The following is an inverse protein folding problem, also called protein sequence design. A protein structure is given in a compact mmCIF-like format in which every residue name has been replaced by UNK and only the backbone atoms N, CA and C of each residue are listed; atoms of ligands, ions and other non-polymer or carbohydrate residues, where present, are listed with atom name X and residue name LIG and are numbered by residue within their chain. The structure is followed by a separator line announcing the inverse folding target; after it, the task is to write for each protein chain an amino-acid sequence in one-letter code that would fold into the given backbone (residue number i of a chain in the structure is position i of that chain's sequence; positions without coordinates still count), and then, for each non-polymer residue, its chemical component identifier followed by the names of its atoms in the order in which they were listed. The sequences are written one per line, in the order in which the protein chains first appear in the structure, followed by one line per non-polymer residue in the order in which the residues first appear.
data_IF_436458533088
#
_entry.id   IF_436458533088
#
_cell.length_a   1.000
_cell.length_b   1.000
_cell.length_c   1.000
_cell.angle_alpha   90.00
_cell.angle_beta   90.00
_cell.angle_gamma   90.00
#
_symmetry.space_group_name_H-M   'P 1'
#
loop_
_entity.id
_entity.type
_entity.pdbx_description
1 polymer ?
#
# COMPACT_ATOMS: atom_id res chain seq x y z
N UNK A 1 13.98 6.99 9.00
CA UNK A 1 13.09 7.66 8.09
C UNK A 1 14.52 7.90 7.44
N UNK A 2 14.68 8.07 5.96
CA UNK A 2 16.01 8.68 5.47
C UNK A 2 15.77 8.97 4.28
N UNK A 3 16.68 10.16 3.46
CA UNK A 3 16.15 10.66 2.27
C UNK A 3 16.79 9.75 1.47
N UNK A 4 16.77 9.74 0.13
CA UNK A 4 17.43 9.12 -0.99
C UNK A 4 16.81 9.99 -2.00
N UNK A 5 17.41 9.47 -3.36
CA UNK A 5 17.81 10.52 -4.32
C UNK A 5 16.15 11.00 -4.91
N UNK A 6 14.93 10.16 -4.10
CA UNK A 6 13.76 10.38 -4.97
C UNK A 6 13.05 11.46 -3.74
N UNK A 7 13.31 11.25 -2.63
CA UNK A 7 12.74 11.90 -1.34
C UNK A 7 12.80 11.59 0.38
N UNK A 8 12.41 11.08 0.87
CA UNK A 8 11.86 10.75 2.38
C UNK A 8 11.46 9.54 2.60
N UNK A 9 12.11 8.65 2.52
CA UNK A 9 11.52 7.38 2.63
C UNK A 9 11.35 6.87 3.98
N UNK A 10 9.77 6.51 4.70
CA UNK A 10 9.43 6.12 6.04
C UNK A 10 8.61 5.13 6.11
N UNK A 11 8.65 4.29 6.87
CA UNK A 11 7.50 3.18 7.11
C UNK A 11 6.91 3.69 8.67
N UNK A 12 5.40 3.73 8.70
CA UNK A 12 4.80 3.77 9.56
C UNK A 12 3.47 2.69 9.64
N UNK A 13 2.71 2.70 10.47
CA UNK A 13 1.90 1.47 10.91
C UNK A 13 0.37 2.14 11.28
N UNK A 14 -0.73 1.46 10.92
CA UNK A 14 -2.06 1.89 11.23
C UNK A 14 -2.29 1.22 12.32
N UNK A 15 -2.97 1.60 13.45
CA UNK A 15 -3.10 1.08 14.84
C UNK A 15 -4.30 0.28 14.78
N UNK A 16 -4.13 -0.53 15.54
CA UNK A 16 -5.20 -1.63 15.41
C UNK A 16 -6.78 -0.70 16.69
N UNK A 17 -7.01 0.50 16.03
CA UNK A 17 -7.80 1.03 17.27
C UNK A 17 -9.23 1.25 15.77
N UNK A 18 -10.44 1.57 16.09
CA UNK A 18 -11.21 1.72 15.38
C UNK A 18 -11.11 3.14 13.80
N UNK A 19 -10.20 3.81 14.13
CA UNK A 19 -10.03 4.89 13.18
C UNK A 19 -8.64 4.39 12.03
N UNK A 20 -7.72 3.57 12.87
CA UNK A 20 -6.94 2.86 11.92
C UNK A 20 -7.62 1.77 11.02
N UNK A 21 -8.82 0.90 11.38
CA UNK A 21 -9.10 -0.35 10.71
C UNK A 21 -10.42 0.86 9.44
N UNK A 22 -10.94 1.46 10.24
CA UNK A 22 -11.76 2.74 9.12
C UNK A 22 -10.61 3.08 8.02
N UNK A 23 -9.72 3.83 8.63
CA UNK A 23 -8.60 4.35 7.55
C UNK A 23 -7.99 3.44 6.50
N UNK A 24 -7.94 2.23 7.10
CA UNK A 24 -7.51 0.97 6.04
C UNK A 24 -8.66 0.67 5.12
N UNK A 25 -9.52 0.68 5.78
CA UNK A 25 -11.02 0.34 4.81
C UNK A 25 -10.88 1.61 3.31
N UNK A 26 -10.93 2.65 4.59
CA UNK A 26 -11.36 3.77 3.57
C UNK A 26 -10.17 4.14 1.95
N UNK A 27 -8.79 3.56 2.43
CA UNK A 27 -7.93 3.52 1.44
C UNK A 27 -7.63 2.27 0.15
N UNK A 28 -8.11 1.22 1.20
CA UNK A 28 -8.86 -0.02 0.04
C UNK A 28 -9.77 0.23 -0.44
N UNK A 29 -10.85 1.07 -0.44
CA UNK A 29 -11.85 1.49 -1.19
C UNK A 29 -11.63 2.48 -2.18
N UNK A 30 -10.89 3.06 -2.05
CA UNK A 30 -10.06 4.64 -2.99
C UNK A 30 -11.25 6.06 -2.71
N UNK A 31 -11.25 5.90 -1.38
CA UNK A 31 -12.44 6.96 -1.00
C UNK A 31 -11.16 7.73 -0.21
N UNK A 32 -10.20 7.57 0.59
CA UNK A 32 -9.11 8.17 0.67
C UNK A 32 -7.72 7.90 -0.02
N UNK A 33 -6.66 8.60 -0.39
CA UNK A 33 -5.86 8.49 -1.45
C UNK A 33 -4.74 9.12 -1.32
N UNK A 34 -4.96 10.46 -0.47
CA UNK A 34 -3.71 11.25 -0.14
C UNK A 34 -2.84 11.22 0.93
N UNK A 35 -1.46 11.84 0.72
CA UNK A 35 -0.95 11.86 1.79
C UNK A 35 -0.31 13.49 2.27
N UNK A 36 -0.73 14.00 3.39
CA UNK A 36 0.09 14.93 3.77
C UNK A 36 0.86 15.20 4.98
N UNK A 37 2.14 16.42 5.05
CA UNK A 37 2.93 16.13 6.16
C UNK A 37 2.93 17.41 6.74
N UNK A 38 2.96 17.57 7.90
CA UNK A 38 3.10 18.53 8.94
C UNK A 38 4.72 18.88 9.18
N UNK A 39 4.76 20.35 9.14
CA UNK A 39 6.39 20.66 9.41
C UNK A 39 6.06 22.30 9.93
N UNK A 40 7.18 22.11 10.73
CA UNK A 40 7.68 23.77 10.88
C UNK A 40 9.10 24.24 9.95
N UNK A 41 8.82 25.12 9.45
CA UNK A 41 9.91 25.94 8.72
C UNK A 41 11.01 26.50 9.81
N UNK A 42 12.17 25.62 9.22
CA UNK A 42 13.83 26.03 10.13
C UNK A 42 14.51 27.16 9.32
N UNK A 43 14.45 26.69 7.74
CA UNK A 43 15.02 28.33 7.13
C UNK A 43 14.35 27.96 5.66
N UNK A 44 14.00 29.13 5.24
CA UNK A 44 13.56 29.63 3.72
C UNK A 44 13.93 30.84 3.16
N UNK A 45 13.51 30.64 2.26
CA UNK A 45 13.49 31.65 1.29
C UNK A 45 12.40 32.40 0.65
N UNK A 46 12.36 33.84 0.70
CA UNK A 46 11.21 34.17 -0.17
C UNK A 46 11.28 34.84 -1.35
N UNK A 47 10.19 34.81 -2.53
CA UNK A 47 10.68 35.09 -3.77
C UNK A 47 10.27 36.22 -3.79
N UNK A 48 11.09 36.90 -4.70
CA UNK A 48 11.28 38.25 -4.82
C UNK A 48 10.55 39.10 -6.19
N UNK A 49 10.61 37.81 -7.34
CA UNK A 49 9.86 38.63 -8.27
C UNK A 49 8.41 37.85 -8.50
N UNK A 50 7.35 38.17 -9.34
CA UNK A 50 6.44 38.00 -9.45
C UNK A 50 6.08 35.69 -10.09
N UNK A 51 7.28 35.53 -10.35
CA UNK A 51 7.51 34.25 -10.90
C UNK A 51 8.21 33.46 -10.11
N UNK A 52 8.76 33.88 -9.16
CA UNK A 52 9.25 33.18 -8.14
C UNK A 52 8.16 32.50 -7.57
N UNK A 53 9.04 31.56 -6.67
CA UNK A 53 7.80 30.37 -5.86
C UNK A 53 7.53 31.52 -4.55
N UNK A 54 6.55 31.85 -3.95
CA UNK A 54 6.01 32.34 -2.39
C UNK A 54 7.12 32.39 -1.84
N UNK A 55 6.93 31.21 -1.04
CA UNK A 55 8.09 30.45 -0.38
C UNK A 55 8.96 29.36 -0.56
N UNK A 56 10.41 29.20 -0.21
CA UNK A 56 11.23 28.27 -0.80
C UNK A 56 11.80 27.77 0.47
N UNK A 57 11.61 26.61 0.75
CA UNK A 57 11.56 25.63 2.37
C UNK A 57 13.23 25.28 1.98
N UNK A 58 13.83 25.52 2.53
CA UNK A 58 15.63 25.03 2.46
C UNK A 58 16.00 24.10 3.84
N UNK A 59 15.27 24.33 4.53
CA UNK A 59 15.30 23.04 5.72
C UNK A 59 14.32 23.00 6.75
N UNK A 60 13.35 21.57 7.47
CA UNK A 60 12.03 21.47 7.90
C UNK A 60 12.27 20.68 8.77
N UNK A 61 11.78 20.83 10.08
CA UNK A 61 11.40 20.21 11.25
C UNK A 61 9.90 19.79 10.62
N UNK A 62 10.23 18.15 10.40
CA UNK A 62 8.79 17.24 9.84
C UNK A 62 8.28 16.76 11.12
N UNK A 63 6.79 17.15 11.42
CA UNK A 63 6.51 16.91 12.69
C UNK A 63 5.30 15.71 12.57
N UNK A 64 4.61 15.80 11.57
CA UNK A 64 3.68 14.57 11.23
C UNK A 64 3.72 13.77 9.87
N UNK A 65 3.31 12.82 9.51
CA UNK A 65 2.75 12.08 7.58
C UNK A 65 1.54 11.48 8.65
N UNK A 66 0.49 12.33 7.62
CA UNK A 66 -1.42 11.41 8.13
C UNK A 66 -1.90 11.64 6.11
N UNK A 67 -2.69 10.78 6.56
CA UNK A 67 -3.31 10.22 5.48
C UNK A 67 -4.91 11.17 5.15
N UNK A 68 -4.79 11.49 4.14
CA UNK A 68 -6.03 12.65 4.23
C UNK A 68 -6.39 12.50 2.48
N UNK A 69 -7.75 12.71 2.08
CA UNK A 69 -8.57 13.04 1.42
C UNK A 69 -8.04 13.59 0.52
N UNK A 70 -7.72 14.97 0.64
CA UNK A 70 -7.38 16.17 -0.39
C UNK A 70 -6.16 16.56 0.15
N UNK A 71 -5.15 16.44 0.07
CA UNK A 71 -3.70 17.04 -0.26
C UNK A 71 -3.03 17.91 -0.34
N UNK A 72 -2.25 18.91 -0.06
CA UNK A 72 -1.84 19.82 -0.72
C UNK A 72 -0.91 20.19 -2.24
N UNK A 73 -0.15 18.38 -1.52
CA UNK A 73 0.44 18.45 -2.79
C UNK A 73 -0.15 17.28 -3.56
N UNK A 74 -1.06 17.49 -4.95
CA UNK A 74 -1.29 17.37 -5.74
C UNK A 74 -0.95 15.39 -6.55
N UNK A 75 0.65 15.66 -5.90
CA UNK A 75 1.70 14.51 -6.15
C UNK A 75 1.88 13.67 -5.04
N UNK A 76 1.36 13.66 -4.20
CA UNK A 76 1.43 13.14 -2.65
C UNK A 76 0.51 12.10 -2.63
N UNK A 77 0.47 10.70 -3.91
CA UNK A 77 -0.40 10.13 -3.58
C UNK A 77 -0.52 8.65 -3.21
N UNK A 78 -1.37 7.84 -2.07
CA UNK A 78 -1.32 6.12 -2.05
C UNK A 78 -1.03 5.54 -3.31
N UNK A 79 -0.32 4.89 -3.88
CA UNK A 79 0.53 3.75 -4.97
C UNK A 79 -0.10 2.95 -4.51
N UNK A 80 -0.27 2.03 -3.62
CA UNK A 80 -0.70 0.73 -3.14
C UNK A 80 -1.24 0.37 -1.91
N UNK A 81 -2.16 0.16 -1.82
CA UNK A 81 -2.58 -0.77 0.08
C UNK A 81 -2.57 -2.13 -0.06
N UNK A 82 -1.40 -2.60 0.86
CA UNK A 82 -1.33 -3.79 0.81
C UNK A 82 -2.69 -4.53 0.95
N UNK A 83 -2.99 -6.05 0.36
CA UNK A 83 -4.27 -6.55 1.14
C UNK A 83 -3.74 -7.97 2.12
N UNK A 84 -4.31 -7.91 2.86
CA UNK A 84 -4.02 -9.10 3.75
C UNK A 84 -3.94 -10.61 2.64
N UNK A 85 -4.85 -10.32 1.69
CA UNK A 85 -5.12 -11.88 0.46
C UNK A 85 -4.18 -11.82 -0.40
N UNK A 86 -2.97 -10.93 -0.44
CA UNK A 86 -1.95 -10.87 -1.37
C UNK A 86 -0.90 -11.57 -0.84
N UNK A 87 -0.76 -11.67 0.55
CA UNK A 87 0.26 -12.46 1.62
C UNK A 87 -0.17 -13.84 2.06
N UNK A 88 -1.15 -13.71 2.54
CA UNK A 88 -2.09 -14.51 3.67
C UNK A 88 -1.81 -15.91 3.65
N UNK A 89 -0.96 -16.63 4.85
CA UNK A 89 -0.10 -17.30 4.58
C UNK A 89 -1.92 -18.51 5.14
N UNK A 90 -1.57 -19.86 5.25
CA UNK A 90 -2.93 -20.60 5.44
C UNK A 90 -2.73 -20.92 6.66
N UNK A 91 -1.63 -20.76 7.56
CA UNK A 91 -1.79 -20.41 8.70
C UNK A 91 -2.67 -19.47 9.49
N UNK A 92 -2.62 -18.06 8.42
CA UNK A 92 -3.03 -16.95 9.34
C UNK A 92 -4.78 -17.11 8.91
N UNK A 93 -4.92 -17.28 7.68
CA UNK A 93 -6.47 -17.76 7.07
C UNK A 93 -6.92 -18.83 8.37
N UNK A 94 -6.49 -19.85 9.12
CA UNK A 94 -6.78 -20.74 9.55
C UNK A 94 -7.14 -20.20 10.81
N UNK A 95 -6.25 -19.21 11.18
CA UNK A 95 -6.33 -18.50 12.83
C UNK A 95 -7.98 -17.40 12.44
N UNK A 96 -7.78 -16.87 11.51
CA UNK A 96 -9.34 -15.60 11.27
C UNK A 96 -10.19 -16.57 11.46
N UNK A 97 -10.40 -17.38 11.04
CA UNK A 97 -11.62 -18.89 10.79
C UNK A 97 -12.13 -19.24 11.60
N UNK A 98 -10.38 -19.58 12.63
CA UNK A 98 -11.18 -20.46 14.11
C UNK A 98 -11.35 -18.76 14.89
N UNK A 99 -11.08 -17.56 14.88
CA UNK A 99 -11.66 -16.45 15.36
C UNK A 99 -12.71 -16.47 14.76
N UNK A 100 -13.71 -16.36 13.97
CA UNK A 100 -14.74 -16.04 13.41
C UNK A 100 -15.49 -16.91 14.18
N UNK A 101 -15.14 -18.15 14.83
CA UNK A 101 -15.73 -19.47 15.47
C UNK A 101 -15.98 -20.90 14.54
N UNK A 102 -15.50 -21.42 13.73
CA UNK A 102 -15.11 -22.01 13.39
C UNK A 102 -14.38 -22.87 13.56
N UNK A 103 -14.57 -24.51 14.08
CA UNK A 103 -13.87 -25.56 14.24
C UNK A 103 -12.20 -25.31 13.62
N UNK A 104 -10.96 -26.29 14.75
CA UNK A 104 -9.93 -26.06 13.85
C UNK A 104 -9.87 -27.00 12.68
N UNK A 105 -11.25 -28.29 12.33
CA UNK A 105 -11.32 -28.97 11.03
C UNK A 105 -12.05 -28.04 10.32
N UNK A 106 -12.86 -27.44 10.33
CA UNK A 106 -13.48 -26.38 9.24
C UNK A 106 -12.62 -25.22 9.05
N UNK A 107 -11.86 -24.91 9.77
CA UNK A 107 -10.78 -24.08 9.90
C UNK A 107 -9.73 -24.49 8.54
N UNK A 108 -9.31 -25.85 9.17
CA UNK A 108 -8.33 -26.03 7.97
C UNK A 108 -8.71 -26.55 6.74
N UNK A 109 -10.16 -26.87 6.56
CA UNK A 109 -10.84 -27.48 5.61
C UNK A 109 -10.75 -26.43 4.49
N UNK A 110 -11.52 -25.25 5.05
CA UNK A 110 -11.62 -23.85 4.02
C UNK A 110 -10.18 -23.54 3.88
N UNK A 111 -8.94 -23.30 4.56
CA UNK A 111 -7.95 -23.05 4.58
C UNK A 111 -7.08 -23.08 3.45
N UNK A 112 -7.11 -24.79 3.27
CA UNK A 112 -6.56 -25.39 2.48
C UNK A 112 -7.35 -25.37 0.88
N UNK A 113 -7.99 -25.33 0.85
CA UNK A 113 -9.03 -24.76 -0.28
C UNK A 113 -8.33 -23.58 -1.02
N UNK A 114 -8.03 -22.59 -0.34
CA UNK A 114 -7.51 -21.14 -0.27
C UNK A 114 -6.34 -21.54 -1.43
N UNK A 115 -5.54 -22.52 -0.74
CA UNK A 115 -4.01 -22.45 -1.24
C UNK A 115 -4.15 -22.86 -3.05
N UNK A 116 -4.73 -24.35 -3.20
CA UNK A 116 -5.09 -24.85 -4.15
C UNK A 116 -5.56 -23.69 -5.25
N UNK A 117 -6.52 -23.22 -4.45
CA UNK A 117 -6.87 -21.97 -6.27
C UNK A 117 -5.51 -21.07 -6.07
N UNK A 118 -4.99 -20.70 -5.26
CA UNK A 118 -3.87 -20.01 -5.80
C UNK A 118 -2.78 -20.65 -6.28
N UNK A 119 -2.63 -21.65 -5.94
CA UNK A 119 -1.66 -22.67 -6.75
C UNK A 119 -2.04 -22.38 -7.88
N UNK A 120 -3.52 -22.93 -7.94
CA UNK A 120 -4.11 -23.10 -9.98
C UNK A 120 -3.70 -21.95 -10.66
N UNK A 121 -4.19 -21.13 -9.82
CA UNK A 121 -3.84 -19.82 -10.86
C UNK A 121 -2.21 -19.26 -10.81
N UNK A 122 -1.32 -19.08 -10.05
CA UNK A 122 -0.45 -19.17 -10.21
C UNK A 122 0.44 -20.15 -11.33
N UNK A 123 0.37 -21.28 -11.64
CA UNK A 123 0.37 -22.56 -12.46
C UNK A 123 -0.65 -22.30 -13.93
N UNK A 124 -1.29 -21.47 -13.59
CA UNK A 124 -2.49 -21.35 -15.10
C UNK A 124 -1.55 -20.21 -15.68
N UNK A 125 -1.14 -19.01 -15.26
CA UNK A 125 -0.94 -17.96 -15.29
C UNK A 125 1.11 -18.35 -15.82
N UNK A 126 1.73 -19.20 -15.23
CA UNK A 126 2.90 -19.53 -15.67
C UNK A 126 2.26 -20.32 -17.12
N UNK A 127 1.58 -21.06 -17.42
CA UNK A 127 1.41 -21.74 -18.30
C UNK A 127 0.95 -21.33 -19.71
N UNK A 128 -0.09 -19.94 -19.23
CA UNK A 128 -0.11 -19.07 -20.39
C UNK A 128 1.32 -17.90 -20.93
N UNK A 129 1.83 -17.81 -19.71
CA UNK A 129 3.14 -17.40 -20.18
C UNK A 129 4.33 -18.28 -21.25
N UNK A 130 4.23 -19.56 -21.10
CA UNK A 130 5.12 -20.14 -21.74
C UNK A 130 4.31 -20.51 -22.96
N UNK A 131 2.99 -20.52 -22.95
CA UNK A 131 2.06 -20.58 -24.14
C UNK A 131 2.85 -19.81 -25.35
N UNK A 132 2.20 -18.30 -24.66
CA UNK A 132 2.75 -17.26 -25.61
C UNK A 132 3.84 -17.10 -26.17
N UNK A 133 4.92 -17.43 -25.22
CA UNK A 133 6.43 -17.54 -25.63
C UNK A 133 6.50 -18.08 -27.03
N UNK A 134 5.87 -19.67 -26.52
CA UNK A 134 5.97 -20.89 -28.07
C UNK A 134 5.04 -20.41 -29.12
N UNK A 135 4.27 -19.44 -28.98
CA UNK A 135 3.57 -19.36 -29.94
C UNK A 135 4.55 -18.00 -30.84
N UNK A 136 5.36 -16.87 -29.78
CA UNK A 136 6.24 -16.31 -30.71
C UNK A 136 7.13 -16.86 -31.51
N UNK A 137 8.16 -17.82 -30.77
CA UNK A 137 8.91 -18.63 -31.43
C UNK A 137 8.80 -19.37 -32.47
N UNK A 138 7.58 -20.24 -32.78
CA UNK A 138 6.91 -20.64 -34.25
C UNK A 138 6.87 -19.46 -35.07
N UNK A 139 6.32 -18.50 -34.81
CA UNK A 139 5.88 -17.40 -35.64
C UNK A 139 7.00 -16.54 -36.37
N UNK A 140 8.88 -16.89 -36.28
CA UNK A 140 9.77 -16.23 -36.43
C UNK A 140 10.19 -17.24 -37.39
#
# INVERSE_FOLDING_TARGET
MVEDGVGLKMTGELLDTTMGRDTYVALKAGAITGLSIGFRPIKFTMGVKNDDPRRTLEEVDLVEVSVVGLPANAKARVQAVKSMGENMRVRDLEQLLRDCGLSKNEAVAVASQFESKNELAKKKAVSDAINSLIGKMRAA
#
